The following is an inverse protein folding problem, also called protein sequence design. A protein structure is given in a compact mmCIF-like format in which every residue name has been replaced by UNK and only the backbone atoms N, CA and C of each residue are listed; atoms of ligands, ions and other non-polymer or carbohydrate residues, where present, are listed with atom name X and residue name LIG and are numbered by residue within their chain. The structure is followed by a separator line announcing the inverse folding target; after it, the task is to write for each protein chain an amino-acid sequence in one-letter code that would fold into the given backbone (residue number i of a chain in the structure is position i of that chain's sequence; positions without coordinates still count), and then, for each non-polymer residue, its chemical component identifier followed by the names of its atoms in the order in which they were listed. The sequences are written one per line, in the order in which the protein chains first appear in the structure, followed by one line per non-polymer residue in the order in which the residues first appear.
data_IF_814809815718
#
_entry.id   IF_814809815718
#
_cell.length_a   1.000
_cell.length_b   1.000
_cell.length_c   1.000
_cell.angle_alpha   90.00
_cell.angle_beta   90.00
_cell.angle_gamma   90.00
#
_symmetry.space_group_name_H-M   'P 1'
#
loop_
_entity.id
_entity.type
_entity.pdbx_description
1 polymer ?
#
# COMPACT_ATOMS: atom_id res chain seq x y z
N UNK A 1 3.54 1.24 -13.61
CA UNK A 1 1.91 1.01 -13.87
C UNK A 1 1.52 0.51 -12.40
N UNK A 2 1.41 2.13 -11.92
CA UNK A 2 0.67 2.50 -10.85
C UNK A 2 -0.76 2.51 -10.93
N UNK A 3 -2.05 1.63 -11.30
CA UNK A 3 -3.04 1.74 -11.66
C UNK A 3 -4.16 2.43 -10.88
N UNK A 4 -5.14 3.78 -11.49
CA UNK A 4 -5.76 4.28 -10.78
C UNK A 4 -6.58 3.19 -10.20
N UNK A 5 -7.13 2.76 -8.71
CA UNK A 5 -7.66 1.41 -8.54
C UNK A 5 -9.39 2.47 -7.90
N UNK A 6 -10.30 2.49 -8.19
CA UNK A 6 -11.53 2.49 -7.58
C UNK A 6 -11.98 1.26 -7.11
N UNK A 7 -13.07 1.38 -6.35
CA UNK A 7 -14.37 -0.33 -5.79
C UNK A 7 -13.72 -0.93 -6.68
N UNK A 8 -14.08 -0.76 -7.67
CA UNK A 8 -13.76 -1.99 -9.30
C UNK A 8 -12.50 -2.67 -8.82
N UNK A 9 -11.23 -2.47 -8.30
CA UNK A 9 -10.49 -3.30 -8.29
C UNK A 9 -10.32 -4.51 -6.76
N UNK A 10 -10.86 -3.96 -5.88
CA UNK A 10 -11.23 -4.31 -4.18
C UNK A 10 -11.22 -5.85 -4.73
N UNK A 11 -11.81 -6.64 -5.41
CA UNK A 11 -12.80 -7.56 -5.94
C UNK A 11 -11.48 -8.41 -6.05
N UNK A 12 -9.91 -7.68 -7.36
CA UNK A 12 -9.51 -8.12 -7.86
C UNK A 12 -8.33 -8.59 -7.00
N UNK A 13 -7.97 -7.81 -6.04
CA UNK A 13 -7.14 -7.73 -4.66
C UNK A 13 -7.92 -9.08 -3.98
N UNK A 14 -9.06 -9.49 -3.64
CA UNK A 14 -9.13 -10.14 -2.86
C UNK A 14 -8.94 -11.42 -3.82
N UNK A 15 -9.09 -11.65 -5.04
CA UNK A 15 -9.11 -13.19 -5.54
C UNK A 15 -7.78 -13.29 -5.62
N UNK A 16 -6.90 -12.19 -6.00
CA UNK A 16 -5.01 -12.58 -6.53
C UNK A 16 -4.50 -12.45 -4.41
N UNK A 17 -5.20 -12.25 -3.63
CA UNK A 17 -4.27 -12.11 -2.11
C UNK A 17 -5.09 -12.54 -0.81
N UNK A 18 -6.48 -13.02 -0.88
CA UNK A 18 -7.26 -13.36 0.17
C UNK A 18 -6.80 -13.75 1.38
N UNK A 19 -6.02 -15.13 0.75
CA UNK A 19 -5.14 -16.02 1.85
C UNK A 19 -4.40 -15.18 2.76
N UNK A 20 -3.79 -14.10 2.43
CA UNK A 20 -2.80 -13.44 2.98
C UNK A 20 -3.31 -12.28 3.94
N UNK A 21 -4.04 -11.65 2.66
CA UNK A 21 -5.15 -10.55 3.05
C UNK A 21 -5.59 -10.89 5.06
N UNK A 22 -5.99 -11.94 4.67
CA UNK A 22 -6.86 -12.38 6.02
C UNK A 22 -7.84 -11.35 6.36
N UNK A 23 -8.80 -10.84 5.50
CA UNK A 23 -9.75 -10.31 6.23
C UNK A 23 -10.80 -10.65 7.03
N UNK A 24 -10.74 -10.02 8.13
CA UNK A 24 -11.92 -10.51 9.19
C UNK A 24 -13.40 -10.27 8.44
N UNK A 25 -14.53 -10.93 8.87
CA UNK A 25 -16.07 -10.87 8.36
C UNK A 25 -16.36 -9.82 8.36
N UNK A 26 -16.74 -9.14 7.31
CA UNK A 26 -17.45 -7.95 7.48
C UNK A 26 -16.33 -6.51 6.95
N UNK A 27 -15.05 -7.36 6.89
CA UNK A 27 -13.84 -6.40 6.45
C UNK A 27 -13.83 -5.71 4.90
N UNK A 28 -14.00 -4.89 4.72
CA UNK A 28 -13.82 -4.44 2.86
C UNK A 28 -12.98 -3.63 2.62
N UNK A 29 -12.00 -4.45 1.41
CA UNK A 29 -11.31 -3.37 0.88
C UNK A 29 -12.01 -2.01 0.19
N UNK A 30 -11.37 -0.99 0.74
CA UNK A 30 -11.58 0.29 0.12
C UNK A 30 -11.39 0.56 -0.83
N UNK A 31 -9.53 0.57 -0.93
CA UNK A 31 -8.59 1.13 -1.93
C UNK A 31 -7.27 0.22 -2.10
N UNK A 32 -6.81 -0.27 -2.91
CA UNK A 32 -5.18 -0.65 -2.89
C UNK A 32 -4.81 0.02 -4.05
N UNK A 33 -3.40 0.22 -3.51
CA UNK A 33 -2.27 0.81 -4.70
C UNK A 33 -0.96 -0.43 -4.99
N UNK A 34 -0.20 -0.31 -6.29
CA UNK A 34 0.87 -1.46 -6.03
C UNK A 34 1.68 -1.01 -6.84
N UNK A 35 2.53 -1.11 -6.09
CA UNK A 35 4.32 -0.55 -6.93
C UNK A 35 4.92 -1.74 -7.68
N UNK A 36 6.50 -1.88 -7.86
CA UNK A 36 7.01 -2.57 -8.79
C UNK A 36 6.76 -4.05 -7.93
N UNK A 37 7.16 -3.76 -6.48
CA UNK A 37 7.73 -4.74 -5.41
C UNK A 37 6.54 -4.86 -4.41
N UNK A 38 5.58 -3.57 -4.03
CA UNK A 38 4.84 -3.70 -2.99
C UNK A 38 3.14 -3.65 -3.23
N UNK A 39 2.50 -3.70 -2.02
CA UNK A 39 1.11 -3.22 -2.05
C UNK A 39 0.80 -2.23 -1.17
N UNK A 40 0.03 -1.62 -0.97
CA UNK A 40 -0.72 -0.79 -0.22
C UNK A 40 -2.14 -0.73 0.01
N UNK A 41 -2.72 -1.78 0.78
CA UNK A 41 -4.61 -1.88 0.69
C UNK A 41 -4.99 -0.95 1.81
N UNK A 42 -6.42 -0.32 1.52
CA UNK A 42 -6.99 -0.03 2.59
C UNK A 42 -8.09 -0.38 2.46
N UNK A 43 -8.31 -1.44 3.99
CA UNK A 43 -9.66 -1.54 4.44
C UNK A 43 -10.68 -0.51 5.10
N UNK A 44 -11.58 -0.62 5.33
CA UNK A 44 -12.42 -0.38 6.59
C UNK A 44 -11.69 -0.11 7.54
N UNK A 45 -11.21 -0.68 7.98
CA UNK A 45 -10.23 -1.74 9.64
C UNK A 45 -9.03 -0.96 9.50
N UNK A 46 -8.08 -1.05 8.42
CA UNK A 46 -6.63 -1.00 8.99
C UNK A 46 -6.06 -0.97 7.48
N UNK A 47 -4.81 -0.55 7.13
CA UNK A 47 -4.16 -0.26 6.13
C UNK A 47 -3.01 -2.00 6.03
N UNK A 48 -2.95 -2.56 5.15
CA UNK A 48 -2.31 -3.44 5.05
C UNK A 48 -0.98 -3.31 3.72
N UNK A 49 0.08 -3.51 4.21
CA UNK A 49 1.24 -3.55 3.27
C UNK A 49 1.76 -4.86 2.87
N UNK A 50 2.89 -5.02 1.71
CA UNK A 50 3.94 -5.87 1.66
C UNK A 50 4.81 -5.04 1.54
N UNK A 51 5.83 -5.93 2.75
CA UNK A 51 7.35 -5.01 2.10
C UNK A 51 8.26 -6.38 1.35
N UNK A 52 8.60 -6.07 0.39
CA UNK A 52 8.88 -7.44 -0.19
C UNK A 52 10.67 -6.63 0.00
N UNK A 53 11.47 -7.17 0.54
CA UNK A 53 12.98 -7.05 1.08
C UNK A 53 14.39 -8.29 0.01
N UNK A 54 15.10 -7.77 -0.32
CA UNK A 54 16.18 -8.62 -0.92
C UNK A 54 16.37 -9.10 -2.31
N UNK A 55 17.60 -9.11 -2.45
CA UNK A 55 17.75 -9.06 -4.16
C UNK A 55 17.74 -10.75 -4.49
N UNK A 56 18.10 -11.30 -4.38
CA UNK A 56 18.53 -13.02 -4.35
C UNK A 56 17.17 -13.77 -3.76
N UNK A 57 16.50 -13.55 -2.67
CA UNK A 57 15.69 -14.59 -2.18
C UNK A 57 14.33 -13.37 -1.78
N UNK A 58 13.29 -13.18 -2.95
CA UNK A 58 12.51 -12.22 -2.72
C UNK A 58 11.73 -13.34 -1.15
N UNK A 59 12.16 -11.53 0.09
CA UNK A 59 10.88 -12.36 0.88
C UNK A 59 10.49 -10.53 1.26
N UNK A 60 8.80 -11.24 1.22
CA UNK A 60 7.66 -10.26 1.44
C UNK A 60 7.13 -10.69 2.95
N UNK A 61 7.82 -9.47 3.37
CA UNK A 61 6.61 -9.22 5.02
C UNK A 61 5.65 -8.47 4.53
N UNK A 62 4.25 -8.85 5.30
CA UNK A 62 2.79 -8.86 5.69
C UNK A 62 2.37 -7.73 6.89
N UNK A 63 2.55 -6.41 6.51
CA UNK A 63 2.30 -5.56 8.24
C UNK A 63 0.90 -5.24 7.85
N UNK A 64 -0.11 -5.53 9.24
CA UNK A 64 -1.41 -5.36 9.09
C UNK A 64 -1.72 -4.05 10.09
N UNK A 65 -2.08 -2.67 9.85
CA UNK A 65 -1.84 -1.56 10.53
C UNK A 65 -3.31 -1.10 11.00
N UNK A 66 -3.78 -1.61 12.11
CA UNK A 66 -5.14 -0.81 12.68
C UNK A 66 -4.93 0.64 12.25
N UNK A 67 -6.01 1.29 11.84
CA UNK A 67 -6.36 2.90 11.77
C UNK A 67 -5.40 3.85 12.94
N UNK A 68 -6.32 3.23 13.89
CA UNK A 68 -6.11 4.01 15.49
C UNK A 68 -4.06 3.47 16.28
N UNK A 69 -3.57 2.72 15.72
CA UNK A 69 -2.31 2.36 15.52
C UNK A 69 -1.19 3.36 14.90
N UNK A 70 -1.76 3.61 13.28
CA UNK A 70 -0.93 5.06 12.73
C UNK A 70 -0.96 6.54 13.85
N UNK A 71 0.25 6.71 13.69
CA UNK A 71 0.62 7.75 14.74
C UNK A 71 1.24 8.73 14.27
N UNK A 72 1.81 8.81 12.71
CA UNK A 72 2.18 9.66 11.57
C UNK A 72 2.45 8.91 10.18
N UNK A 73 2.15 10.06 9.74
CA UNK A 73 2.46 9.43 8.59
C UNK A 73 3.36 10.96 7.73
N UNK A 74 3.69 10.82 6.51
CA UNK A 74 4.68 11.82 5.14
C UNK A 74 4.20 11.56 3.78
N UNK A 75 3.96 12.23 3.36
CA UNK A 75 3.79 11.90 1.71
C UNK A 75 4.84 13.19 0.84
N UNK A 76 5.59 12.91 0.55
CA UNK A 76 6.30 13.44 -0.31
C UNK A 76 6.52 13.63 -2.03
N UNK A 77 5.71 15.14 -2.52
CA UNK A 77 5.61 14.39 -3.93
C UNK A 77 6.61 14.81 -4.37
N UNK A 78 7.20 14.24 -5.90
CA UNK A 78 7.89 14.73 -7.07
C UNK A 78 7.18 15.34 -7.73
N UNK A 79 7.21 16.34 -8.59
CA UNK A 79 6.55 17.15 -9.34
C UNK A 79 7.68 17.25 -10.65
N UNK A 80 7.51 16.41 -11.91
CA UNK A 80 8.87 17.18 -13.06
C UNK A 80 8.89 15.92 -13.97
N UNK A 81 9.54 15.88 -14.88
CA UNK A 81 9.74 14.33 -15.20
C UNK A 81 9.52 13.15 -14.72
N UNK A 82 9.89 12.62 -13.60
CA UNK A 82 9.55 11.70 -12.67
C UNK A 82 8.37 11.80 -11.43
N UNK A 83 7.61 11.86 -12.43
CA UNK A 83 6.34 12.21 -11.37
C UNK A 83 5.96 10.80 -10.34
N UNK A 84 5.71 10.95 -9.08
CA UNK A 84 5.80 10.17 -7.96
C UNK A 84 5.61 10.43 -6.19
N UNK A 85 5.46 9.68 -5.85
CA UNK A 85 5.22 10.35 -4.18
C UNK A 85 6.21 9.32 -3.51
N UNK A 86 6.59 9.56 -2.25
CA UNK A 86 7.29 8.70 -1.21
C UNK A 86 6.58 9.00 0.25
N UNK A 87 5.64 7.98 0.32
CA UNK A 87 5.05 7.84 1.30
C UNK A 87 5.46 7.26 2.88
N UNK A 88 5.79 7.69 3.82
CA UNK A 88 6.23 7.22 4.98
C UNK A 88 5.18 6.39 6.28
N UNK A 89 5.04 5.81 6.91
CA UNK A 89 4.25 5.25 8.13
C UNK A 89 5.08 5.33 9.30
N UNK A 90 4.28 5.65 10.26
CA UNK A 90 4.63 5.33 11.67
C UNK A 90 3.52 4.56 12.68
N UNK A 91 4.14 3.78 13.74
CA UNK A 91 3.35 3.37 14.47
C UNK A 91 3.61 3.30 15.62
N UNK A 92 2.48 3.61 16.77
CA UNK A 92 2.41 4.15 17.82
C UNK A 92 4.19 5.63 18.00
N UNK A 93 5.20 4.92 18.92
CA UNK A 93 6.19 5.71 19.56
C UNK A 93 7.56 5.77 18.44
N UNK A 94 7.20 4.92 17.38
CA UNK A 94 8.54 4.66 16.83
C UNK A 94 9.36 5.91 16.34
N UNK A 95 10.57 6.05 16.23
CA UNK A 95 11.48 6.85 15.83
C UNK A 95 11.64 7.05 14.20
N UNK A 96 11.63 5.79 13.57
CA UNK A 96 11.92 5.59 12.13
C UNK A 96 10.23 5.43 11.87
N UNK A 97 10.03 5.07 10.51
CA UNK A 97 8.92 4.86 9.81
C UNK A 97 8.97 3.14 9.76
N UNK A 98 7.98 2.81 9.59
CA UNK A 98 7.83 1.28 9.69
C UNK A 98 7.60 0.85 8.41
N UNK A 99 7.22 1.76 7.41
CA UNK A 99 7.31 1.40 5.93
C UNK A 99 7.46 2.50 5.75
N UNK A 100 8.33 2.37 4.58
CA UNK A 100 8.95 3.69 3.34
C UNK A 100 8.07 3.07 2.01
N UNK A 101 7.18 3.58 1.19
CA UNK A 101 6.74 3.69 -0.15
C UNK A 101 7.44 4.21 -0.99
N UNK A 102 8.18 4.20 -2.59
CA UNK A 102 7.53 4.59 -3.39
C UNK A 102 6.37 4.53 -3.88
N UNK A 103 5.67 5.91 -4.30
CA UNK A 103 4.57 5.93 -5.52
C UNK A 103 5.43 6.05 -6.76
N UNK A 104 4.93 5.66 -7.64
CA UNK A 104 4.88 6.38 -9.14
C UNK A 104 3.22 6.76 -9.76
N UNK A 105 3.51 7.93 -10.29
CA UNK A 105 2.14 8.32 -10.77
C UNK A 105 2.14 7.35 -12.35
N UNK A 106 1.08 6.40 -12.39
CA UNK A 106 0.67 6.26 -14.04
C UNK A 106 0.22 7.00 -15.18
N UNK A 107 0.71 7.49 -16.17
CA UNK A 107 0.49 7.92 -17.36
C UNK A 107 -0.29 8.15 -18.25
N UNK A 108 -1.33 6.61 -18.02
CA UNK A 108 -2.35 6.56 -18.80
C UNK A 108 -3.67 6.29 -18.08
N UNK A 109 -4.89 6.85 -18.40
CA UNK A 109 -5.30 7.35 -19.64
C UNK A 109 -6.39 8.39 -19.11
N UNK A 110 -6.33 10.09 -19.29
CA UNK A 110 -7.63 10.62 -19.63
C UNK A 110 -7.37 9.79 -21.32
N UNK A 111 -8.85 9.18 -21.50
CA UNK A 111 -9.42 8.91 -22.85
C UNK A 111 -10.88 8.28 -22.40
#
# INVERSE_FOLDING_TARGET
MALRWGPADAERVIEEHGTWLALAEGETVEFAAKTRRDLLIFTDRRVVITDTQGMLRKKTEYHSIPYRGLSRWSVESSRGLFDGADLKLWVSSQIEPLVSLELQKDETQDG
#
